data_IF_826885397889
#
_entry.id   IF_826885397889
#
_cell.length_a   1.000
_cell.length_b   1.000
_cell.length_c   1.000
_cell.angle_alpha   90.00
_cell.angle_beta   90.00
_cell.angle_gamma   90.00
#
_symmetry.space_group_name_H-M   'P 1'
#
loop_
_entity.id
_entity.type
_entity.pdbx_description
1 polymer ?
#
# COMPACT_ATOMS: atom_id res chain seq x y z
N UNK A 1 -4.19 -7.33 5.46
CA UNK A 1 -2.97 -7.11 4.85
C UNK A 1 -3.18 -5.37 4.78
N UNK A 2 -1.51 -5.25 4.39
CA UNK A 2 -1.36 -3.53 4.33
C UNK A 2 -0.74 -3.00 3.15
N UNK A 3 -1.19 -2.52 2.31
CA UNK A 3 -0.66 -2.06 1.15
C UNK A 3 -0.34 -0.17 0.98
N UNK A 4 1.11 -0.16 1.03
CA UNK A 4 1.98 1.21 0.44
C UNK A 4 2.14 1.63 -0.87
N UNK A 5 1.42 2.76 -1.03
CA UNK A 5 2.40 3.01 -2.36
C UNK A 5 3.97 3.51 -2.51
N UNK A 6 4.82 4.09 -3.62
CA UNK A 6 5.74 4.36 -3.52
C UNK A 6 5.64 6.17 -2.86
N UNK A 7 7.14 6.68 -2.31
CA UNK A 7 7.39 7.73 -1.62
C UNK A 7 7.57 8.35 -2.83
N UNK A 8 6.75 9.93 -2.32
CA UNK A 8 7.07 11.07 -3.37
C UNK A 8 7.95 11.83 -3.80
N UNK A 9 9.72 11.83 -2.49
CA UNK A 9 10.10 12.50 -2.15
C UNK A 9 11.25 12.68 -2.81
N UNK A 10 11.59 11.42 -3.50
CA UNK A 10 12.96 11.28 -4.86
C UNK A 10 12.65 10.89 -6.03
N UNK A 11 12.44 11.80 -7.15
CA UNK A 11 12.28 10.81 -8.29
C UNK A 11 13.32 10.48 -8.60
N UNK A 12 13.12 8.39 -8.22
CA UNK A 12 14.65 7.62 -8.10
C UNK A 12 15.53 7.68 -9.62
N UNK A 13 16.06 8.72 -10.43
CA UNK A 13 17.04 8.64 -10.89
C UNK A 13 17.72 7.52 -11.73
N UNK A 14 18.26 6.79 -10.26
CA UNK A 14 19.25 5.71 -10.65
C UNK A 14 19.42 4.99 -9.36
N UNK A 15 20.12 3.69 -9.56
CA UNK A 15 20.34 2.38 -8.96
C UNK A 15 21.33 2.74 -8.17
N UNK A 16 22.29 3.98 -8.36
CA UNK A 16 23.67 3.85 -7.43
C UNK A 16 22.87 5.16 -6.16
N UNK A 17 22.01 6.16 -6.47
CA UNK A 17 21.25 6.97 -5.07
C UNK A 17 21.18 5.90 -4.02
N UNK A 18 21.33 6.06 -3.15
CA UNK A 18 20.68 5.41 -1.52
C UNK A 18 19.10 6.20 -1.16
N UNK A 19 18.26 5.26 -1.28
CA UNK A 19 16.78 6.01 -1.02
C UNK A 19 16.98 6.73 0.43
N UNK A 20 16.21 7.26 1.09
CA UNK A 20 15.58 7.63 2.78
C UNK A 20 14.10 7.48 2.63
N UNK A 21 13.65 6.83 3.47
CA UNK A 21 12.27 6.38 3.80
C UNK A 21 12.18 7.83 4.85
N UNK A 22 10.57 7.17 4.72
CA UNK A 22 9.66 8.54 5.51
C UNK A 22 10.01 8.14 7.16
N UNK A 23 10.17 8.87 8.01
CA UNK A 23 10.77 8.71 9.25
C UNK A 23 9.86 7.59 9.74
N UNK A 24 8.90 7.03 9.78
CA UNK A 24 8.27 5.85 10.29
C UNK A 24 7.85 4.50 9.80
N UNK A 25 8.14 5.27 8.13
CA UNK A 25 8.18 3.81 7.22
C UNK A 25 8.43 2.32 7.56
N UNK A 26 9.46 2.54 7.92
CA UNK A 26 10.26 1.05 8.58
C UNK A 26 9.71 0.69 9.38
N UNK A 27 9.62 1.64 10.61
CA UNK A 27 8.98 0.83 12.06
C UNK A 27 7.82 0.42 12.01
N UNK A 28 6.91 1.14 10.95
CA UNK A 28 5.41 0.64 10.40
C UNK A 28 5.50 -0.89 10.16
N UNK A 29 6.20 -1.14 9.03
CA UNK A 29 6.19 -2.22 8.61
C UNK A 29 6.76 -3.21 9.17
N UNK A 30 8.24 -2.95 10.08
CA UNK A 30 8.06 -4.07 11.31
C UNK A 30 7.36 -4.43 11.83
N UNK A 31 6.61 -3.05 12.66
CA UNK A 31 5.68 -3.71 13.21
C UNK A 31 4.49 -4.32 13.10
N UNK A 32 4.02 -3.87 11.69
CA UNK A 32 3.03 -5.16 11.03
C UNK A 32 3.25 -6.70 10.75
N UNK A 33 4.58 -6.68 10.50
CA UNK A 33 5.09 -8.08 9.99
C UNK A 33 4.89 -8.91 11.46
N UNK A 34 5.53 -8.14 12.66
CA UNK A 34 5.59 -8.71 14.03
C UNK A 34 4.46 -8.75 14.28
N UNK A 35 3.03 -8.30 14.13
CA UNK A 35 1.95 -8.67 14.60
C UNK A 35 1.29 -10.11 13.54
N UNK A 36 1.91 -10.06 13.01
CA UNK A 36 1.48 -11.52 11.12
C UNK A 36 0.39 -10.70 10.41
N UNK A 37 0.45 -9.17 10.36
CA UNK A 37 -0.05 -9.07 9.03
C UNK A 37 0.69 -8.80 7.81
N UNK A 38 0.21 -9.57 6.35
CA UNK A 38 1.28 -9.20 5.62
C UNK A 38 0.97 -7.91 4.93
N UNK A 39 1.95 -7.73 4.91
CA UNK A 39 2.33 -6.35 3.90
C UNK A 39 2.63 -6.63 2.50
N UNK A 40 2.10 -5.69 1.46
CA UNK A 40 2.95 -5.64 -0.15
C UNK A 40 2.67 -4.54 -0.66
N UNK A 41 3.49 -4.16 -1.53
CA UNK A 41 3.98 -2.96 -2.51
C UNK A 41 2.53 -2.67 -3.56
N UNK A 42 1.97 -1.71 -3.97
CA UNK A 42 1.43 -1.80 -4.96
C UNK A 42 1.77 -0.29 -5.63
N UNK A 43 2.48 0.13 -6.96
CA UNK A 43 3.30 1.17 -7.18
C UNK A 43 3.15 0.90 -9.15
N UNK A 44 2.77 2.49 -9.36
CA UNK A 44 3.28 2.93 -10.75
C UNK A 44 4.58 3.22 -11.76
N UNK A 45 5.45 2.99 -10.64
CA UNK A 45 6.94 3.35 -11.03
C UNK A 45 7.10 2.61 -12.30
N UNK A 46 7.54 3.56 -13.43
CA UNK A 46 8.24 3.08 -14.47
C UNK A 46 9.46 2.16 -14.35
N UNK A 47 10.24 2.53 -13.61
CA UNK A 47 11.22 1.59 -13.04
C UNK A 47 11.68 0.91 -12.00
N UNK A 48 10.90 -0.63 -12.65
CA UNK A 48 10.37 -1.34 -11.61
C UNK A 48 11.97 -2.43 -10.80
N UNK A 49 13.17 -2.42 -11.73
CA UNK A 49 14.36 -2.26 -11.35
C UNK A 49 14.87 -1.55 -10.42
N UNK A 50 15.06 -0.52 -10.99
CA UNK A 50 15.64 0.82 -9.60
C UNK A 50 14.28 0.69 -8.17
N UNK A 51 12.96 0.56 -8.23
CA UNK A 51 12.20 0.12 -6.93
C UNK A 51 12.58 -0.97 -6.37
N UNK A 52 12.82 -2.17 -7.12
CA UNK A 52 13.55 -3.11 -6.17
C UNK A 52 14.92 -3.26 -5.80
N UNK A 53 15.92 -2.72 -6.50
CA UNK A 53 17.35 -2.05 -5.71
C UNK A 53 17.31 -1.60 -4.41
N UNK A 54 16.77 -0.71 -4.52
CA UNK A 54 15.95 0.27 -3.38
C UNK A 54 15.34 -0.50 -1.91
N UNK A 55 14.54 -1.27 -2.19
CA UNK A 55 14.41 -2.09 -1.47
C UNK A 55 14.99 -3.12 -0.83
N UNK A 56 15.87 -3.35 -1.98
CA UNK A 56 17.44 -4.47 -1.21
C UNK A 56 18.39 -3.68 -0.59
N UNK A 57 18.53 -2.18 -0.61
CA UNK A 57 19.24 -1.19 -0.35
C UNK A 57 19.02 -0.83 1.84
N UNK A 58 17.33 -1.21 1.58
CA UNK A 58 16.71 -0.39 2.42
C UNK A 58 16.63 -2.16 3.84
N UNK A 59 16.78 -3.14 3.30
CA UNK A 59 16.68 -4.43 3.68
C UNK A 59 15.14 -4.54 3.68
N UNK A 60 14.16 -4.23 2.97
CA UNK A 60 12.82 -4.98 3.20
C UNK A 60 12.00 -5.36 2.09
N UNK A 61 12.92 -6.07 1.04
CA UNK A 61 12.45 -7.00 0.24
C UNK A 61 11.56 -8.47 0.46
N UNK A 62 12.18 -8.95 1.92
CA UNK A 62 12.02 -9.94 2.66
C UNK A 62 10.60 -9.70 3.59
N UNK A 63 10.30 -8.34 3.09
CA UNK A 63 8.91 -7.54 4.39
C UNK A 63 7.43 -7.81 3.89
N UNK A 64 7.61 -7.82 1.95
CA UNK A 64 6.46 -8.06 1.47
C UNK A 64 6.15 -9.11 0.55
N UNK A 65 4.82 -9.78 0.78
CA UNK A 65 4.31 -11.01 0.72
C UNK A 65 4.53 -10.64 -1.11
N UNK A 66 3.96 -9.45 -1.55
CA UNK A 66 3.93 -9.24 -3.16
C UNK A 66 4.37 -7.96 -3.07
N UNK A 67 5.10 -7.81 -4.81
CA UNK A 67 5.52 -6.41 -4.84
C UNK A 67 4.88 -5.89 -6.23
N UNK A 68 3.90 -5.67 -6.22
CA UNK A 68 3.52 -5.31 -7.50
C UNK A 68 3.80 -3.75 -8.35
N UNK A 69 5.26 -3.56 -8.48
CA UNK A 69 5.34 -2.25 -9.08
C UNK A 69 6.05 -2.08 -11.12
N UNK A 70 5.04 -1.72 -11.81
CA UNK A 70 4.54 -1.37 -13.08
C UNK A 70 3.80 -0.44 -13.04
N UNK A 71 4.06 0.60 -14.48
CA UNK A 71 3.48 1.41 -15.00
C UNK A 71 1.75 0.83 -15.27
N UNK A 72 0.66 1.45 -15.18
CA UNK A 72 -0.36 0.97 -15.35
C UNK A 72 -1.86 1.74 -15.79
N UNK A 73 -2.67 1.83 -16.78
CA UNK A 73 -3.61 3.14 -16.57
C UNK A 73 -4.70 2.66 -15.95
N UNK A 74 -4.59 1.95 -15.02
CA UNK A 74 -5.85 1.53 -14.23
C UNK A 74 -5.47 2.29 -12.92
N UNK A 75 -5.03 2.89 -12.09
CA UNK A 75 -5.13 3.86 -11.29
C UNK A 75 -5.11 2.85 -10.34
N UNK A 76 -3.98 1.70 -10.31
CA UNK A 76 -3.72 0.89 -9.06
C UNK A 76 -4.73 -0.75 -9.20
N UNK A 77 -5.73 -0.16 -10.00
CA UNK A 77 -6.87 -1.42 -10.01
C UNK A 77 -6.54 -2.95 -10.39
N UNK A 78 -5.44 -2.72 -11.46
CA UNK A 78 -4.66 -3.85 -11.92
C UNK A 78 -3.69 -4.71 -10.62
N UNK A 79 -2.92 -3.54 -10.25
CA UNK A 79 -2.03 -4.06 -8.91
C UNK A 79 -2.87 -4.58 -7.63
N UNK A 80 -4.07 -4.49 -7.18
CA UNK A 80 -4.43 -4.85 -6.25
C UNK A 80 -5.22 -6.15 -6.71
N UNK A 81 -5.37 -6.84 -7.94
CA UNK A 81 -6.17 -7.76 -8.94
C UNK A 81 -4.99 -8.71 -8.51
N UNK A 82 -3.64 -8.45 -9.01
CA UNK A 82 -2.65 -9.29 -8.62
C UNK A 82 -1.95 -9.61 -7.46
N UNK A 83 -1.76 -9.01 -6.70
CA UNK A 83 -1.87 -8.69 -5.21
C UNK A 83 -2.78 -9.69 -4.53
N UNK A 84 -4.31 -9.22 -4.94
CA UNK A 84 -5.16 -10.66 -4.24
C UNK A 84 -4.98 -12.32 -4.98
N UNK A 85 -4.92 -11.96 -6.33
CA UNK A 85 -4.91 -13.62 -6.93
C UNK A 85 -3.42 -14.37 -6.22
N UNK A 86 -2.45 -13.38 -5.71
CA UNK A 86 -1.11 -13.90 -5.13
C UNK A 86 -0.98 -14.22 -3.93
N UNK A 87 -2.15 -13.79 -3.03
CA UNK A 87 -2.06 -13.79 -1.41
C UNK A 87 -3.69 -14.02 -1.23
N UNK A 88 -4.02 -14.20 -2.20
CA UNK A 88 -6.09 -15.10 -1.38
C UNK A 88 -6.86 -14.13 -0.41
N UNK A 89 -6.02 -12.75 -0.36
CA UNK A 89 -6.69 -11.91 0.71
C UNK A 89 -7.86 -10.74 -0.07
N UNK A 90 -8.81 -11.08 0.39
CA UNK A 90 -10.65 -10.68 0.01
C UNK A 90 -10.14 -8.59 -0.08
N UNK A 91 -10.76 -8.53 -1.08
CA UNK A 91 -10.53 -6.34 -1.02
C UNK A 91 -10.86 -5.84 0.62
N UNK A 92 -11.68 -6.39 0.94
CA UNK A 92 -12.47 -6.16 1.69
C UNK A 92 -11.69 -5.89 3.29
N UNK A 93 -10.68 -7.22 3.18
CA UNK A 93 -9.83 -7.53 4.37
C UNK A 93 -8.03 -6.70 4.05
N UNK A 94 -8.18 -5.99 2.90
CA UNK A 94 -7.34 -4.75 2.94
C UNK A 94 -7.46 -3.27 3.04
N UNK A 95 -5.98 -2.87 3.94
CA UNK A 95 -6.48 -1.36 4.17
C UNK A 95 -4.68 -0.79 2.97
N UNK A 96 -5.51 0.30 2.72
CA UNK A 96 -4.33 0.96 1.69
C UNK A 96 -4.01 1.90 1.46
N UNK A 97 -2.54 2.78 1.62
CA UNK A 97 -2.21 4.01 1.90
C UNK A 97 -1.58 4.77 0.68
N UNK A 98 -1.84 5.49 -0.08
CA UNK A 98 -1.75 6.06 -1.04
C UNK A 98 -1.78 7.38 -1.07
N UNK A 99 -0.80 8.34 -2.17
CA UNK A 99 -0.55 9.76 -2.13
C UNK A 99 -1.34 10.25 -3.12
N UNK A 100 -2.06 9.79 -4.16
CA UNK A 100 -2.54 9.96 -5.34
C UNK A 100 -4.17 9.66 -5.11
N UNK A 101 -4.81 10.93 -4.97
CA UNK A 101 -6.68 10.41 -4.72
C UNK A 101 -7.30 9.28 -5.87
N UNK A 102 -6.60 9.54 -7.54
CA UNK A 102 -7.08 8.65 -8.03
C UNK A 102 -7.49 7.38 -7.86
N UNK A 103 -5.94 7.11 -7.51
CA UNK A 103 -5.66 5.61 -6.88
C UNK A 103 -6.57 4.91 -5.76
N UNK A 104 -6.65 6.38 -4.62
CA UNK A 104 -7.85 6.12 -3.61
C UNK A 104 -8.91 5.55 -4.08
N UNK A 105 -9.57 6.87 -4.89
CA UNK A 105 -10.83 6.63 -5.71
C UNK A 105 -10.98 5.45 -6.03
N UNK A 106 -10.29 4.85 -7.10
CA UNK A 106 -10.30 3.44 -8.08
C UNK A 106 -10.20 2.37 -6.96
N UNK A 107 -9.28 2.60 -5.89
CA UNK A 107 -9.44 1.19 -5.19
C UNK A 107 -10.80 1.58 -4.25
N UNK A 108 -10.94 2.16 -3.62
CA UNK A 108 -12.09 2.12 -2.87
C UNK A 108 -12.87 1.76 -3.23
N UNK A 109 -13.31 1.40 -4.74
CA UNK A 109 -14.39 1.24 -5.36
C UNK A 109 -14.59 -0.19 -5.59
N UNK A 110 -13.11 -0.96 -5.29
CA UNK A 110 -13.20 -2.46 -4.72
C UNK A 110 -13.36 -2.96 -3.64
N UNK A 111 -13.84 -2.32 -2.71
CA UNK A 111 -13.92 -2.29 -1.31
C UNK A 111 -13.13 -2.38 -0.42
N UNK A 112 -11.92 -1.95 -0.84
CA UNK A 112 -10.61 -1.88 -0.22
C UNK A 112 -11.03 -0.53 1.14
N UNK A 113 -10.29 -0.74 2.06
CA UNK A 113 -10.59 0.68 3.29
C UNK A 113 -8.59 1.15 2.62
N UNK A 114 -9.40 3.02 2.43
CA UNK A 114 -8.43 3.26 1.26
C UNK A 114 -8.25 4.90 2.48
N UNK A 115 -6.65 4.92 2.49
CA UNK A 115 -6.08 6.20 3.35
C UNK A 115 -5.53 7.44 2.45
N UNK A 116 -5.98 8.50 2.35
CA UNK A 116 -5.02 9.51 1.06
C UNK A 116 -3.56 10.13 2.55
N UNK A 117 -2.72 9.62 1.51
CA UNK A 117 -1.46 10.33 2.22
C UNK A 117 -0.72 10.95 2.04
N UNK A 118 -0.60 13.02 2.39
CA UNK A 118 0.05 13.80 1.73
C UNK A 118 1.78 14.10 1.73
N UNK A 119 2.31 13.10 3.12
CA UNK A 119 3.60 12.54 3.03
C UNK A 119 4.12 11.44 3.73
N UNK A 120 3.44 11.02 2.94
CA UNK A 120 3.94 9.17 3.08
C UNK A 120 3.43 9.03 4.51
N UNK A 121 3.24 7.84 5.11
CA UNK A 121 3.10 6.88 6.11
C UNK A 121 3.57 7.10 7.10
N UNK A 122 2.60 7.48 8.41
CA UNK A 122 2.79 7.94 9.52
C UNK A 122 2.13 7.11 10.22
N UNK A 123 2.50 7.41 12.13
CA UNK A 123 1.96 6.66 13.02
C UNK A 123 0.16 7.35 13.46
N UNK A 124 0.09 8.53 13.01
CA UNK A 124 -1.09 9.14 12.59
C UNK A 124 -1.96 8.42 11.48
N UNK A 125 -1.92 8.33 10.15
CA UNK A 125 -2.44 7.82 9.27
C UNK A 125 -2.19 6.16 9.38
N UNK A 126 -1.51 5.34 9.95
CA UNK A 126 -1.79 4.15 10.35
C UNK A 126 -2.70 4.23 10.99
N UNK A 127 -3.03 4.87 12.64
CA UNK A 127 -4.35 4.73 13.68
C UNK A 127 -5.37 5.00 12.92
N UNK A 128 -5.60 6.57 12.00
CA UNK A 128 -6.70 6.41 11.31
C UNK A 128 -6.76 5.11 10.35
N UNK A 129 -6.09 4.38 9.44
CA UNK A 129 -6.31 3.56 8.43
C UNK A 129 -6.80 2.24 9.44
N UNK A 130 -6.47 2.03 10.57
CA UNK A 130 -6.88 0.88 11.43
C UNK A 130 -8.19 1.05 11.98
N UNK A 131 -8.47 2.39 12.56
CA UNK A 131 -10.18 2.55 13.05
C UNK A 131 -10.34 2.78 11.99
N UNK A 132 -10.82 3.46 11.14
CA UNK A 132 -11.21 2.89 9.81
C UNK A 132 -11.55 1.26 9.36
N UNK A 133 -10.52 0.52 8.96
CA UNK A 133 -10.71 -0.36 8.71
C UNK A 133 -11.81 -1.10 9.39
N UNK A 134 -11.21 -1.37 10.95
CA UNK A 134 -12.17 -1.76 12.27
C UNK A 134 -13.99 -1.71 11.97
N UNK A 135 -13.90 -0.01 11.73
CA UNK A 135 -15.66 0.71 11.60
C UNK A 135 -15.77 -0.29 10.34
N UNK A 136 -15.23 -0.57 9.04
CA UNK A 136 -16.11 -1.26 7.73
C UNK A 136 -16.20 -2.31 8.26
N UNK A 137 -15.36 -3.06 8.96
CA UNK A 137 -15.49 -4.61 9.09
C UNK A 137 -16.47 -4.75 10.18
N UNK A 138 -16.85 -3.89 10.82
CA UNK A 138 -18.00 -3.85 11.79
C UNK A 138 -19.51 -3.49 11.73
N UNK A 139 -19.54 -2.79 10.52
CA UNK A 139 -20.93 -2.45 9.90
C UNK A 139 -21.61 -3.46 9.05
N UNK A 140 -22.74 -3.95 9.53
CA UNK A 140 -23.75 -4.57 8.73
C UNK A 140 -24.20 -4.26 7.66
N UNK A 141 -24.01 -4.76 6.50
CA UNK A 141 -24.75 -4.14 5.20
C UNK A 141 -26.22 -3.80 5.45
N UNK A 142 -26.61 -2.92 5.78
CA UNK A 142 -28.01 -2.32 5.53
C UNK A 142 -28.50 -2.55 4.33
N UNK A 143 -28.99 -3.48 3.33
CA UNK A 143 -29.51 -3.45 2.46
C UNK A 143 -30.74 -2.29 2.35
N UNK A 144 -30.37 -1.32 1.52
CA UNK A 144 -31.01 -0.71 0.70
C UNK A 144 -31.76 -1.05 -0.58
N UNK A 145 -32.65 -1.59 -0.16
CA UNK A 145 -33.35 -2.08 -1.81
C UNK A 145 -34.43 -0.97 -1.76
N UNK A 146 -34.67 -0.58 -2.69
CA UNK A 146 -35.80 0.48 -3.76
C UNK A 146 -35.52 0.42 -5.09
#
# INVERSE_FOLDING_TARGET
MALLSGAKRSECRSKREMPVLYPHAKGIVHALKAKGIDVAIASRSPTPDIAKAFLNKLDLQSMFVAQEIFSSWTHKTEHFERIRRRTGVHYKSMLFFDDEYRNIEAVSKMGVTCILVDNGVNLEMLRLGLRNFAHNFSSPKTKQSE
#
